data_IF_949608669689
#
_entry.id   IF_949608669689
#
_cell.length_a   1.000
_cell.length_b   1.000
_cell.length_c   1.000
_cell.angle_alpha   90.00
_cell.angle_beta   90.00
_cell.angle_gamma   90.00
#
_symmetry.space_group_name_H-M   'P 1'
#
loop_
_entity.id
_entity.type
_entity.pdbx_description
1 polymer ?
#
# COMPACT_ATOMS: atom_id res chain seq x y z
N UNK A 1 -3.85 -13.27 -7.23
CA UNK A 1 -3.68 -11.76 -6.66
C UNK A 1 -2.65 -11.26 -7.33
N UNK A 2 -1.06 -11.32 -6.62
CA UNK A 2 0.00 -10.76 -7.61
C UNK A 2 -0.08 -10.28 -9.04
N UNK A 3 -0.41 -11.72 -9.60
CA UNK A 3 -0.58 -11.25 -11.17
C UNK A 3 -1.49 -10.84 -11.90
N UNK A 4 -2.80 -10.53 -11.36
CA UNK A 4 -3.88 -9.58 -11.70
C UNK A 4 -3.54 -8.21 -11.12
N UNK A 5 -2.88 -7.60 -10.57
CA UNK A 5 -2.22 -6.25 -10.40
C UNK A 5 -1.32 -5.81 -11.34
N UNK A 6 -0.15 -6.81 -11.25
CA UNK A 6 0.64 -6.26 -12.66
C UNK A 6 -0.02 -6.70 -14.08
N UNK A 7 -0.88 -7.18 -14.43
CA UNK A 7 -1.52 -7.51 -15.43
C UNK A 7 -2.69 -6.04 -15.94
N UNK A 8 -3.43 -5.57 -14.90
CA UNK A 8 -3.82 -4.49 -14.30
C UNK A 8 -2.90 -3.33 -14.76
N UNK A 9 -1.75 -3.42 -14.28
CA UNK A 9 -0.44 -2.05 -14.16
C UNK A 9 -0.26 -2.29 -16.02
N UNK A 10 0.08 -3.43 -17.15
CA UNK A 10 0.40 -3.67 -17.55
C UNK A 10 -0.45 -3.37 -19.16
N UNK A 11 -1.80 -3.31 -18.76
CA UNK A 11 -2.52 -2.63 -19.58
C UNK A 11 -3.09 -1.38 -19.16
N UNK A 12 -2.73 -0.93 -18.57
CA UNK A 12 -2.77 0.29 -18.18
C UNK A 12 -1.74 1.59 -18.88
N UNK A 13 -0.65 0.82 -18.72
CA UNK A 13 0.47 1.40 -19.49
C UNK A 13 0.57 1.21 -20.86
N UNK A 14 0.16 -0.06 -21.58
CA UNK A 14 0.00 -0.45 -22.98
C UNK A 14 -1.24 0.79 -23.75
N UNK A 15 -2.27 1.15 -22.42
CA UNK A 15 -3.34 1.49 -23.31
C UNK A 15 -2.70 3.34 -23.09
N UNK A 16 -1.67 3.78 -22.47
CA UNK A 16 -1.12 4.95 -22.63
C UNK A 16 -0.40 5.16 -23.60
N UNK A 17 0.60 4.05 -23.99
CA UNK A 17 1.57 3.63 -25.31
C UNK A 17 0.30 4.13 -26.29
N UNK A 18 -0.76 2.94 -26.58
CA UNK A 18 -2.00 3.08 -27.76
C UNK A 18 -2.04 4.66 -27.58
N UNK A 19 -2.35 5.11 -26.68
CA UNK A 19 -3.16 6.48 -26.96
C UNK A 19 -2.42 7.84 -27.48
N UNK A 20 -1.23 7.47 -27.10
CA UNK A 20 0.02 8.11 -27.57
C UNK A 20 0.13 8.17 -28.86
N UNK A 21 0.47 7.37 -29.51
CA UNK A 21 0.72 6.41 -30.88
C UNK A 21 -0.19 6.87 -31.95
N UNK A 22 -1.61 7.27 -31.30
CA UNK A 22 -2.78 7.74 -32.34
C UNK A 22 -2.71 9.04 -32.12
N UNK A 23 -2.31 9.93 -31.71
CA UNK A 23 -2.02 11.48 -31.82
C UNK A 23 -2.72 11.98 -31.07
N UNK A 24 -2.76 12.77 -30.06
CA UNK A 24 -3.18 13.12 -29.29
C UNK A 24 -4.67 14.52 -29.62
N UNK A 25 -5.56 13.76 -30.06
CA UNK A 25 -6.45 14.64 -30.38
C UNK A 25 -8.03 14.55 -30.37
N UNK A 26 -8.87 14.92 -29.31
CA UNK A 26 -10.11 14.81 -29.00
C UNK A 26 -10.11 13.79 -27.84
N UNK A 27 -11.20 12.75 -27.68
CA UNK A 27 -10.97 11.93 -26.56
C UNK A 27 -9.83 11.44 -26.16
N UNK A 28 -9.06 10.88 -27.15
CA UNK A 28 -7.30 10.32 -27.14
C UNK A 28 -6.81 10.80 -25.88
N UNK A 29 -6.82 12.76 -26.04
CA UNK A 29 -6.23 13.34 -24.79
C UNK A 29 -6.39 12.86 -23.58
N UNK A 30 -7.69 13.14 -23.33
CA UNK A 30 -8.46 12.40 -21.75
C UNK A 30 -8.26 11.37 -21.73
N UNK A 31 -8.02 10.31 -22.29
CA UNK A 31 -7.57 8.72 -22.26
C UNK A 31 -5.98 8.94 -21.76
N UNK A 32 -5.38 9.59 -22.55
CA UNK A 32 -4.35 9.79 -22.39
C UNK A 32 -3.30 10.30 -20.63
N UNK A 33 -4.46 11.34 -21.19
CA UNK A 33 -3.89 12.10 -19.22
C UNK A 33 -4.74 11.26 -18.18
N UNK A 34 -5.89 10.31 -18.17
CA UNK A 34 -6.23 9.62 -17.19
C UNK A 34 -4.98 8.60 -17.14
N UNK A 35 -4.56 7.33 -18.21
CA UNK A 35 -3.93 6.84 -18.00
C UNK A 35 -2.46 6.98 -17.66
N UNK A 36 -2.48 8.40 -17.90
CA UNK A 36 -0.77 9.12 -17.27
C UNK A 36 -1.17 8.97 -15.12
N UNK A 37 -2.06 9.71 -15.19
CA UNK A 37 -2.60 10.09 -13.32
C UNK A 37 -2.86 8.58 -13.21
N UNK A 38 -3.50 7.56 -13.71
CA UNK A 38 -3.65 5.70 -13.14
C UNK A 38 -1.89 5.32 -13.31
N UNK A 39 -0.92 5.50 -13.60
CA UNK A 39 0.09 4.78 -13.89
C UNK A 39 1.15 5.76 -12.89
N UNK A 40 1.37 7.35 -12.61
CA UNK A 40 1.78 7.68 -11.58
C UNK A 40 1.02 7.31 -9.86
N UNK A 41 0.02 7.14 -9.92
CA UNK A 41 -0.83 6.63 -8.92
C UNK A 41 -0.41 5.06 -8.09
N UNK A 42 -0.33 4.32 -9.30
CA UNK A 42 -0.14 3.44 -9.25
C UNK A 42 1.72 2.95 -8.44
N UNK A 43 2.02 3.75 -9.00
CA UNK A 43 3.80 3.81 -9.16
C UNK A 43 3.85 4.34 -7.38
N UNK A 44 3.34 5.79 -7.04
CA UNK A 44 3.10 6.40 -5.75
C UNK A 44 2.59 5.24 -4.63
N UNK A 45 1.65 3.95 -5.02
CA UNK A 45 0.70 3.29 -3.95
C UNK A 45 2.00 1.84 -3.47
N UNK A 46 2.64 2.08 -4.41
CA UNK A 46 3.83 0.79 -5.08
C UNK A 46 5.18 1.51 -4.19
N UNK A 47 5.41 2.63 -4.13
CA UNK A 47 6.69 3.10 -3.15
C UNK A 47 5.82 3.44 -2.13
N UNK A 48 4.96 3.73 -0.87
CA UNK A 48 4.29 3.85 -0.39
C UNK A 48 4.45 2.80 0.27
N UNK A 49 3.79 1.73 -0.39
CA UNK A 49 3.98 0.75 0.71
C UNK A 49 5.58 -0.21 0.86
N UNK A 50 6.04 0.09 -0.02
CA UNK A 50 7.56 -0.33 -0.33
C UNK A 50 8.27 0.15 0.76
N UNK A 51 8.21 1.93 0.92
CA UNK A 51 8.78 2.81 1.86
C UNK A 51 8.51 2.34 3.12
N UNK A 52 7.10 1.63 3.40
CA UNK A 52 7.23 1.84 4.93
C UNK A 52 7.91 0.30 5.24
N UNK A 53 7.60 -0.50 4.43
CA UNK A 53 7.93 -1.82 5.26
C UNK A 53 9.64 -1.99 4.66
N UNK A 54 9.98 -1.37 3.88
CA UNK A 54 11.47 -1.45 3.09
C UNK A 54 11.96 -0.20 2.60
N UNK A 55 13.29 -0.29 2.14
CA UNK A 55 13.91 1.03 1.56
C UNK A 55 13.66 0.37 -0.07
N UNK A 56 12.82 1.52 -0.85
CA UNK A 56 12.73 1.56 -2.43
C UNK A 56 14.24 1.29 -3.12
N UNK A 57 14.22 0.48 -4.28
CA UNK A 57 15.24 0.31 -4.75
C UNK A 57 17.04 -0.04 -3.96
N UNK A 58 16.69 -0.28 -2.68
CA UNK A 58 17.89 -0.10 -2.09
C UNK A 58 18.61 0.87 -1.50
N UNK A 59 18.54 2.22 -2.34
CA UNK A 59 18.77 3.15 -1.96
C UNK A 59 18.70 3.70 -0.78
N UNK A 60 19.77 4.58 -0.06
CA UNK A 60 19.47 4.60 1.58
C UNK A 60 18.83 6.47 1.68
N UNK A 61 17.98 5.93 1.27
CA UNK A 61 16.47 7.40 1.01
C UNK A 61 16.37 7.86 2.71
N UNK A 62 16.66 9.05 2.90
CA UNK A 62 16.30 9.25 4.94
C UNK A 62 14.58 9.52 4.38
N UNK A 63 13.91 8.82 5.66
CA UNK A 63 12.47 8.80 6.33
C UNK A 63 11.66 7.64 5.28
N UNK A 64 12.60 6.56 4.92
CA UNK A 64 12.21 5.08 4.24
C UNK A 64 12.61 3.90 5.62
N UNK A 65 11.81 2.92 5.63
CA UNK A 65 11.63 2.11 6.00
C UNK A 65 10.75 2.24 7.69
N UNK A 66 9.86 3.18 7.42
CA UNK A 66 9.21 3.93 8.54
C UNK A 66 8.67 2.30 10.02
N UNK A 67 8.43 1.59 9.52
CA UNK A 67 8.00 0.47 10.14
C UNK A 67 9.10 -0.16 10.72
N UNK A 68 10.44 -0.75 10.13
CA UNK A 68 11.09 -1.24 10.79
C UNK A 68 11.96 -0.29 11.71
N UNK A 69 11.96 0.97 11.70
CA UNK A 69 12.48 1.87 12.22
C UNK A 69 11.97 2.06 13.42
N UNK A 70 10.27 2.06 13.87
CA UNK A 70 9.88 2.29 14.89
C UNK A 70 9.40 0.83 15.57
N UNK A 71 9.97 0.16 15.23
CA UNK A 71 9.20 -1.63 15.36
C UNK A 71 8.80 -1.91 17.22
N UNK A 72 9.98 -1.41 17.67
CA UNK A 72 10.03 -1.58 19.35
C UNK A 72 8.83 -0.45 20.06
N UNK A 73 8.55 0.73 19.14
CA UNK A 73 7.54 1.69 20.15
C UNK A 73 6.20 1.06 19.43
N UNK A 74 6.24 0.26 18.75
CA UNK A 74 5.04 -0.25 18.11
C UNK A 74 4.53 -1.56 18.95
N UNK A 75 5.51 -2.20 18.81
CA UNK A 75 5.06 -3.23 20.45
C UNK A 75 4.81 -3.28 21.63
N UNK A 76 5.65 -2.81 21.93
CA UNK A 76 5.04 -2.06 23.37
C UNK A 76 3.82 -1.27 23.31
N UNK A 77 3.22 -0.35 22.58
CA UNK A 77 1.51 -0.23 22.17
C UNK A 77 1.21 -1.31 22.37
N UNK A 78 1.48 -2.09 21.70
CA UNK A 78 0.54 -3.46 21.10
C UNK A 78 0.46 -4.59 22.64
N UNK A 79 1.72 -4.61 22.92
CA UNK A 79 1.42 -5.13 24.19
C UNK A 79 0.67 -4.40 25.43
N UNK A 80 0.53 -3.04 25.81
CA UNK A 80 -0.47 -2.45 26.47
C UNK A 80 -1.85 -2.60 26.04
N UNK A 81 -1.89 -2.80 24.58
CA UNK A 81 -3.25 -3.01 23.57
C UNK A 81 -3.67 -4.22 24.34
N UNK A 82 -3.22 -5.11 23.90
CA UNK A 82 -3.70 -6.45 24.38
C UNK A 82 -3.43 -6.89 26.02
N UNK A 83 -2.82 -6.36 26.30
CA UNK A 83 -3.36 -6.60 27.99
C UNK A 83 -4.68 -5.74 28.52
N UNK A 84 -4.81 -4.71 27.84
CA UNK A 84 -5.77 -3.72 28.77
C UNK A 84 -7.26 -4.65 27.67
N UNK A 85 -7.35 -5.08 26.44
CA UNK A 85 -8.56 -5.27 25.65
C UNK A 85 -9.01 -6.99 25.77
N UNK A 86 -7.84 -7.69 25.74
CA UNK A 86 -8.08 -9.73 25.85
C UNK A 86 -7.88 -9.92 27.13
N UNK A 87 -7.02 -9.44 28.18
CA UNK A 87 -6.85 -9.61 29.11
C UNK A 87 -7.52 -9.09 30.48
N UNK A 88 -8.60 -8.04 29.99
CA UNK A 88 -9.21 -7.67 30.83
C UNK A 88 -9.98 -8.36 31.55
N UNK A 89 -10.27 -8.56 32.89
CA UNK A 89 -10.38 -9.54 34.14
C UNK A 89 -11.98 -9.63 33.54
N UNK A 90 -12.51 -8.61 33.02
CA UNK A 90 -14.39 -9.33 32.21
C UNK A 90 -14.47 -9.95 31.36
N UNK A 91 -13.36 -9.29 30.30
CA UNK A 91 -13.43 -10.20 29.09
C UNK A 91 -12.55 -11.73 29.18
N UNK A 92 -11.78 -11.89 30.03
CA UNK A 92 -11.59 -13.41 30.95
C UNK A 92 -12.86 -14.18 31.32
N UNK A 93 -13.36 -13.41 32.44
CA UNK A 93 -14.56 -13.74 33.30
C UNK A 93 -15.81 -14.10 32.16
N UNK A 94 -15.97 -13.30 31.17
CA UNK A 94 -16.88 -13.78 30.14
C UNK A 94 -16.78 -15.28 28.93
N UNK A 95 -15.15 -15.50 29.53
CA UNK A 95 -15.11 -16.75 28.59
C UNK A 95 -15.01 -17.77 29.55
N UNK A 96 -14.80 -17.75 30.63
CA UNK A 96 -14.62 -18.90 31.53
C UNK A 96 -16.22 -19.49 31.76
N UNK A 97 -17.12 -18.46 31.88
CA UNK A 97 -18.68 -18.94 31.76
C UNK A 97 -19.57 -19.78 30.58
N UNK A 98 -19.02 -19.87 29.98
CA UNK A 98 -19.09 -20.13 28.72
C UNK A 98 -18.29 -22.10 28.37
N UNK A 99 -17.41 -21.92 29.34
CA UNK A 99 -16.98 -23.35 29.49
C UNK A 99 -17.65 -23.87 30.95
#
# INVERSE_FOLDING_TARGET
MKLLAVALLLAMFAGFVVSHLMGEQGVWAWVSAFCEAATVGALADWFAVVALFRRPMGLPIPHTAILPRGKDRLADGLAVFVRDQFLAPEALMDKLRVF
#
